data_IF_586872505321
#
_entry.id   IF_586872505321
#
_cell.length_a   1.000
_cell.length_b   1.000
_cell.length_c   1.000
_cell.angle_alpha   90.00
_cell.angle_beta   90.00
_cell.angle_gamma   90.00
#
_symmetry.space_group_name_H-M   'P 1'
#
loop_
_entity.id
_entity.type
_entity.pdbx_description
1 polymer ?
#
# COMPACT_ATOMS: atom_id res chain seq x y z
N UNK A 1 10.73 -57.10 60.94
CA UNK A 1 10.00 -56.58 61.69
C UNK A 1 9.72 -55.02 61.83
N UNK A 2 8.66 -54.61 61.92
CA UNK A 2 7.75 -53.59 61.15
C UNK A 2 7.76 -52.63 62.30
N UNK A 3 7.54 -51.56 61.85
CA UNK A 3 6.49 -50.30 62.16
C UNK A 3 5.40 -50.36 61.73
N UNK A 4 3.96 -50.77 61.73
CA UNK A 4 2.78 -50.35 61.77
C UNK A 4 2.09 -49.39 62.61
N UNK A 5 1.23 -48.78 61.79
CA UNK A 5 -0.20 -48.38 62.83
C UNK A 5 -0.67 -47.78 61.53
N UNK A 6 -1.74 -47.68 60.38
CA UNK A 6 -3.35 -48.03 60.48
C UNK A 6 -3.50 -46.38 61.35
N UNK A 7 -4.70 -45.86 60.32
CA UNK A 7 -6.23 -45.56 60.56
C UNK A 7 -7.28 -45.31 59.21
N UNK A 8 -7.62 -46.27 59.42
CA UNK A 8 -9.07 -45.61 58.18
C UNK A 8 -10.19 -44.51 58.39
N UNK A 9 -11.27 -43.66 57.10
CA UNK A 9 -12.22 -43.76 57.17
C UNK A 9 -12.80 -43.66 55.37
N UNK A 10 -13.32 -44.66 54.75
CA UNK A 10 -14.38 -44.27 53.97
C UNK A 10 -15.57 -43.42 54.28
N UNK A 11 -16.23 -43.06 53.16
CA UNK A 11 -17.69 -42.41 53.44
C UNK A 11 -17.89 -41.68 52.03
N UNK A 12 -18.83 -42.38 50.99
CA UNK A 12 -20.25 -42.24 50.33
C UNK A 12 -19.85 -40.80 49.60
N UNK A 13 -19.64 -41.26 48.01
CA UNK A 13 -20.76 -41.41 47.11
C UNK A 13 -21.58 -39.59 47.01
N UNK A 14 -22.13 -39.53 45.98
CA UNK A 14 -22.88 -38.54 44.93
C UNK A 14 -23.51 -37.63 45.30
N UNK A 15 -23.09 -36.38 44.18
CA UNK A 15 -24.58 -35.50 43.97
C UNK A 15 -23.16 -35.13 42.52
N UNK A 16 -24.16 -35.99 41.30
CA UNK A 16 -24.68 -35.22 40.20
C UNK A 16 -24.56 -33.82 39.82
N UNK A 17 -24.46 -33.95 38.64
CA UNK A 17 -24.98 -32.64 37.52
C UNK A 17 -23.39 -31.61 36.95
N UNK A 18 -23.09 -31.87 36.22
CA UNK A 18 -22.84 -31.36 35.01
C UNK A 18 -22.53 -31.96 33.45
N UNK A 19 -22.76 -32.32 32.61
CA UNK A 19 -22.74 -31.90 31.34
C UNK A 19 -22.24 -31.06 30.76
N UNK A 20 -21.52 -30.74 30.51
CA UNK A 20 -20.84 -29.61 28.75
C UNK A 20 -19.48 -29.72 28.46
N UNK A 21 -19.54 -30.79 27.41
CA UNK A 21 -18.63 -29.97 25.90
C UNK A 21 -16.83 -30.25 26.10
N UNK A 22 -16.08 -31.27 25.50
CA UNK A 22 -14.79 -30.80 24.94
C UNK A 22 -14.64 -29.86 24.43
N UNK A 23 -13.68 -29.34 24.97
CA UNK A 23 -12.95 -28.27 24.20
C UNK A 23 -11.41 -28.93 23.85
N UNK A 24 -11.42 -29.26 22.67
CA UNK A 24 -10.05 -29.40 21.86
C UNK A 24 -9.25 -28.23 21.91
N UNK A 25 -8.19 -27.96 22.51
CA UNK A 25 -7.50 -26.90 22.62
C UNK A 25 -6.12 -27.25 21.24
N UNK A 26 -6.71 -27.45 20.16
CA UNK A 26 -6.10 -27.22 19.28
C UNK A 26 -5.33 -26.14 18.72
N UNK A 27 -3.54 -26.19 18.67
CA UNK A 27 -2.90 -25.07 19.03
C UNK A 27 -2.38 -24.61 17.78
N UNK A 28 -2.79 -23.01 17.37
CA UNK A 28 -2.18 -22.46 16.45
C UNK A 28 -0.85 -21.46 17.36
N UNK A 29 0.05 -22.38 16.88
CA UNK A 29 1.02 -21.62 16.82
C UNK A 29 1.11 -20.61 15.22
N UNK A 30 0.76 -19.56 15.22
CA UNK A 30 0.97 -18.78 13.98
C UNK A 30 2.33 -17.95 14.47
N UNK A 31 3.48 -18.32 13.81
CA UNK A 31 5.04 -17.90 13.77
C UNK A 31 4.47 -16.21 13.06
N UNK A 32 4.38 -15.22 14.09
CA UNK A 32 5.02 -13.79 13.91
C UNK A 32 6.33 -13.14 13.75
N UNK A 33 6.63 -14.08 12.93
CA UNK A 33 8.10 -13.71 12.45
C UNK A 33 8.47 -13.99 10.75
N UNK A 34 8.59 -12.85 10.46
CA UNK A 34 9.68 -12.64 9.05
C UNK A 34 8.62 -12.51 7.82
N UNK A 35 7.38 -11.89 7.71
CA UNK A 35 7.07 -11.17 6.43
C UNK A 35 7.48 -10.22 6.19
N UNK A 36 8.09 -9.21 5.25
CA UNK A 36 8.95 -7.47 6.00
C UNK A 36 7.75 -7.21 5.63
N UNK A 37 7.15 -6.32 6.57
CA UNK A 37 5.96 -5.04 5.91
C UNK A 37 6.14 -4.33 5.00
N UNK A 38 5.37 -5.07 3.81
CA UNK A 38 4.92 -4.68 2.55
C UNK A 38 4.77 -3.22 2.69
N UNK A 39 4.77 -2.63 3.85
CA UNK A 39 4.71 -1.18 4.14
C UNK A 39 2.59 -1.01 3.46
N UNK A 40 2.14 0.26 4.37
CA UNK A 40 0.64 0.94 3.82
C UNK A 40 0.34 1.04 2.50
N UNK A 41 0.39 0.55 1.32
CA UNK A 41 -0.07 1.16 -0.01
C UNK A 41 -1.67 1.28 -0.10
N UNK A 42 -1.89 2.22 -0.66
CA UNK A 42 -3.30 3.09 -1.44
C UNK A 42 -3.55 3.41 -2.90
N UNK A 43 -4.37 2.79 -3.06
CA UNK A 43 -4.37 4.04 -4.62
C UNK A 43 -5.56 5.10 -4.40
N UNK A 44 -5.11 5.77 -4.74
CA UNK A 44 -5.32 7.30 -4.84
C UNK A 44 -5.71 8.25 -6.27
N UNK A 45 -6.41 7.77 -7.08
CA UNK A 45 -6.42 7.75 -7.97
C UNK A 45 -7.62 8.79 -8.22
N UNK A 46 -8.64 8.36 -7.68
CA UNK A 46 -10.35 8.87 -7.58
C UNK A 46 -10.08 10.41 -7.31
N UNK A 47 -9.23 10.48 -6.15
CA UNK A 47 -9.14 11.51 -5.07
C UNK A 47 -8.57 12.78 -5.76
N UNK A 48 -7.43 12.26 -6.62
CA UNK A 48 -6.11 12.96 -7.36
C UNK A 48 -6.94 13.43 -8.61
N UNK A 49 -7.36 12.29 -9.21
CA UNK A 49 -8.42 12.90 -10.76
C UNK A 49 -9.05 13.56 -10.52
N UNK A 50 -10.54 14.14 -9.40
CA UNK A 50 -10.67 15.72 -9.09
C UNK A 50 -9.78 16.53 -9.05
N UNK A 51 -8.64 16.87 -8.61
CA UNK A 51 -7.89 17.75 -8.50
C UNK A 51 -7.35 17.97 -9.74
N UNK A 52 -6.45 17.07 -10.28
CA UNK A 52 -5.79 17.46 -12.04
C UNK A 52 -7.17 17.52 -13.23
N UNK A 53 -8.07 17.21 -12.78
CA UNK A 53 -9.35 17.64 -13.63
C UNK A 53 -9.87 18.67 -13.53
N UNK A 54 -10.20 19.58 -12.58
CA UNK A 54 -10.92 21.04 -12.12
C UNK A 54 -9.08 22.09 -12.33
N UNK A 55 -7.87 21.50 -12.84
CA UNK A 55 -6.47 22.43 -13.10
C UNK A 55 -6.97 22.20 -14.43
N UNK A 56 -7.38 21.22 -15.09
CA UNK A 56 -7.18 21.35 -16.64
C UNK A 56 -8.44 22.10 -17.05
N UNK A 57 -9.96 21.62 -16.63
CA UNK A 57 -10.94 22.47 -16.84
C UNK A 57 -10.63 23.69 -16.55
N UNK A 58 -9.65 24.81 -15.94
CA UNK A 58 -9.66 25.89 -15.93
C UNK A 58 -8.75 26.03 -16.84
N UNK A 59 -7.95 25.26 -17.75
CA UNK A 59 -7.13 25.33 -18.20
C UNK A 59 -8.02 25.49 -20.33
N UNK A 60 -9.19 24.81 -19.96
CA UNK A 60 -9.62 24.09 -21.49
C UNK A 60 -9.47 23.08 -21.76
N UNK A 61 -8.69 22.08 -20.92
CA UNK A 61 -8.00 21.10 -21.43
C UNK A 61 -9.11 19.91 -20.93
N UNK A 62 -9.04 18.83 -22.02
CA UNK A 62 -10.26 17.66 -21.66
C UNK A 62 -10.00 17.04 -20.57
N UNK A 63 -10.50 16.13 -19.88
CA UNK A 63 -11.01 16.20 -18.63
C UNK A 63 -9.68 14.08 -19.03
N UNK A 64 -9.08 13.44 -17.75
CA UNK A 64 -8.67 12.50 -17.48
C UNK A 64 -9.58 11.71 -17.10
N UNK A 65 -9.63 9.99 -17.90
CA UNK A 65 -10.39 9.27 -16.81
C UNK A 65 -8.80 8.26 -15.92
N UNK A 66 -9.80 7.43 -15.15
CA UNK A 66 -8.83 6.29 -14.68
C UNK A 66 -8.45 5.32 -15.69
N UNK A 67 -7.19 5.06 -16.04
CA UNK A 67 -6.49 4.21 -16.70
C UNK A 67 -5.55 3.17 -15.62
N UNK A 68 -6.32 1.60 -15.64
CA UNK A 68 -5.84 1.04 -14.75
C UNK A 68 -4.33 0.14 -14.67
N UNK A 69 -3.68 0.93 -16.17
CA UNK A 69 -1.97 0.17 -16.13
C UNK A 69 -1.70 1.50 -15.95
N UNK A 70 -2.02 2.85 -15.85
CA UNK A 70 -1.49 3.71 -14.99
C UNK A 70 -1.67 3.68 -13.57
N UNK A 71 -2.80 3.06 -13.35
CA UNK A 71 -3.03 3.30 -11.88
C UNK A 71 -1.78 2.18 -11.21
N UNK A 72 -1.54 0.99 -11.94
CA UNK A 72 -0.44 -0.34 -11.80
C UNK A 72 0.67 0.36 -11.41
N UNK A 73 1.20 1.03 -12.43
CA UNK A 73 2.38 1.72 -12.57
C UNK A 73 2.98 2.35 -11.64
N UNK A 74 1.67 3.79 -10.95
CA UNK A 74 1.57 4.32 -9.95
C UNK A 74 1.94 3.38 -8.85
N UNK A 75 0.98 2.13 -8.45
CA UNK A 75 0.92 1.35 -6.95
C UNK A 75 3.02 0.95 -7.21
N UNK A 76 3.36 0.77 -8.21
CA UNK A 76 4.41 -0.13 -8.14
C UNK A 76 5.52 0.90 -7.94
N UNK A 77 5.68 2.00 -8.70
CA UNK A 77 6.72 2.73 -8.14
C UNK A 77 6.59 3.49 -6.82
N UNK A 78 5.67 3.95 -6.44
CA UNK A 78 5.45 4.20 -4.79
C UNK A 78 6.30 3.17 -4.11
N UNK A 79 5.27 2.14 -4.07
CA UNK A 79 6.10 0.72 -3.59
C UNK A 79 7.54 0.78 -3.70
N UNK A 80 8.06 0.45 -4.87
CA UNK A 80 9.96 1.12 -5.37
C UNK A 80 10.37 2.44 -4.47
N UNK A 81 10.11 3.04 -4.21
CA UNK A 81 10.08 4.60 -3.49
C UNK A 81 10.31 4.19 -2.25
N UNK A 82 9.32 3.45 -1.41
CA UNK A 82 8.89 3.44 -0.55
C UNK A 82 10.15 2.17 -0.24
N UNK A 83 10.26 1.05 -0.60
CA UNK A 83 11.10 0.07 -0.33
C UNK A 83 12.93 0.24 -0.26
N UNK A 84 13.07 1.71 -1.39
CA UNK A 84 14.51 2.03 -1.49
C UNK A 84 14.67 2.99 -0.45
N UNK A 85 13.51 3.44 0.21
CA UNK A 85 13.83 4.70 1.20
C UNK A 85 14.00 5.69 0.30
N UNK A 86 13.73 5.98 -1.07
CA UNK A 86 13.99 7.18 -1.81
C UNK A 86 13.32 7.48 -2.99
N UNK A 87 13.19 8.59 -3.26
CA UNK A 87 12.21 9.75 -3.90
C UNK A 87 13.18 9.70 -5.79
N UNK A 88 13.15 8.43 -6.06
CA UNK A 88 13.71 8.71 -7.95
C UNK A 88 13.13 8.18 -8.50
N UNK A 89 13.25 8.60 -9.97
CA UNK A 89 11.85 7.32 -11.19
C UNK A 89 13.00 6.12 -11.80
N UNK A 90 14.52 6.27 -11.51
CA UNK A 90 15.26 4.98 -11.62
C UNK A 90 15.67 4.56 -10.15
N UNK A 91 15.12 3.63 -9.40
CA UNK A 91 15.45 2.72 -8.68
C UNK A 91 16.43 1.19 -8.48
N UNK A 92 17.59 1.36 -9.87
CA UNK A 92 18.66 0.25 -10.09
C UNK A 92 19.22 0.76 -11.60
N UNK A 93 19.77 -0.79 -11.68
CA UNK A 93 20.49 -0.81 -13.20
C UNK A 93 19.34 -1.14 -13.88
N UNK A 94 19.45 -0.21 -14.96
CA UNK A 94 18.53 -0.73 -16.56
C UNK A 94 16.71 -1.00 -15.87
N UNK A 95 16.49 0.44 -15.16
CA UNK A 95 15.83 1.11 -14.28
C UNK A 95 14.82 1.85 -14.88
N UNK A 96 14.66 1.73 -16.77
CA UNK A 96 14.20 2.72 -17.43
C UNK A 96 12.49 3.09 -17.39
N UNK A 97 12.41 4.04 -17.33
CA UNK A 97 11.13 4.68 -17.63
C UNK A 97 9.91 4.22 -19.01
N UNK A 98 10.62 4.15 -19.63
CA UNK A 98 10.01 3.66 -20.95
C UNK A 98 9.83 1.80 -21.02
N UNK A 99 10.63 1.15 -20.38
CA UNK A 99 10.56 0.15 -20.46
C UNK A 99 9.32 -0.54 -19.13
N UNK A 100 9.57 0.27 -18.07
CA UNK A 100 8.64 -0.05 -17.07
C UNK A 100 7.17 0.56 -17.55
N UNK A 101 6.45 1.44 -18.13
CA UNK A 101 5.67 2.00 -18.64
C UNK A 101 5.04 0.68 -19.91
N UNK A 102 5.95 0.42 -20.24
CA UNK A 102 5.39 -0.84 -21.48
C UNK A 102 5.74 -2.38 -21.26
N UNK A 103 6.23 -2.32 -20.08
CA UNK A 103 5.96 -3.69 -19.26
C UNK A 103 4.93 -3.55 -18.73
N UNK A 104 4.29 -2.60 -18.05
CA UNK A 104 3.17 -2.57 -17.29
C UNK A 104 2.11 -2.65 -18.04
N UNK A 105 2.09 -2.20 -19.88
CA UNK A 105 1.08 -2.07 -20.71
C UNK A 105 0.06 -0.47 -20.53
N UNK A 106 1.00 0.11 -20.11
CA UNK A 106 0.62 1.80 -20.09
C UNK A 106 0.74 2.24 -21.61
N UNK A 107 -0.45 3.21 -21.78
CA UNK A 107 -0.68 3.51 -23.02
C UNK A 107 0.68 4.39 -23.25
N UNK A 108 1.58 5.17 -24.70
CA UNK A 108 2.16 5.70 -25.02
C UNK A 108 1.80 6.60 -25.85
N UNK A 109 2.27 8.51 -25.66
CA UNK A 109 2.71 8.67 -24.70
C UNK A 109 2.08 8.97 -23.21
N UNK A 110 3.50 8.78 -22.21
CA UNK A 110 3.36 8.44 -20.32
C UNK A 110 4.20 9.60 -20.34
N UNK A 111 3.81 10.18 -18.97
CA UNK A 111 4.68 10.75 -17.86
C UNK A 111 4.56 10.24 -16.29
N UNK A 112 5.51 10.32 -15.72
CA UNK A 112 5.57 10.19 -14.19
C UNK A 112 5.49 11.81 -13.38
N UNK A 113 5.18 11.74 -12.36
CA UNK A 113 5.11 12.78 -11.11
C UNK A 113 5.28 12.04 -10.14
N UNK A 114 6.49 12.07 -9.05
CA UNK A 114 6.54 11.68 -8.17
C UNK A 114 6.78 12.79 -6.95
N UNK A 115 6.29 12.09 -5.55
CA UNK A 115 6.70 13.31 -4.36
C UNK A 115 7.37 12.29 -3.06
N UNK A 116 7.42 13.10 -1.65
CA UNK A 116 8.04 12.54 -0.98
C UNK A 116 7.26 13.10 0.13
N UNK A 117 6.53 12.38 1.58
CA UNK A 117 6.64 13.28 2.67
C UNK A 117 4.99 13.92 2.79
N UNK A 118 4.27 13.82 2.06
CA UNK A 118 2.87 14.64 1.68
C UNK A 118 1.94 13.20 2.76
N UNK A 119 1.17 14.19 3.22
CA UNK A 119 0.30 13.44 4.53
C UNK A 119 -0.75 13.19 3.46
N UNK A 120 -1.40 13.38 2.47
CA UNK A 120 -2.43 13.25 2.09
C UNK A 120 -2.04 13.05 0.50
N UNK A 121 -3.49 12.79 -0.33
CA UNK A 121 -3.64 13.45 -1.81
C UNK A 121 -3.42 14.97 -2.40
N UNK A 122 -3.96 15.90 -1.48
CA UNK A 122 -4.29 17.04 -2.01
C UNK A 122 -2.77 18.24 -1.56
N UNK A 123 -2.01 17.19 -0.34
CA UNK A 123 -0.80 17.78 -0.47
C UNK A 123 -0.11 17.49 -1.52
N UNK A 124 -0.29 16.02 -1.86
CA UNK A 124 0.68 15.59 -2.70
C UNK A 124 0.68 16.54 -4.31
N UNK A 125 -0.91 16.36 -4.79
CA UNK A 125 -1.51 16.86 -5.64
C UNK A 125 -0.63 18.77 -6.21
N UNK A 126 -0.59 19.50 -4.70
CA UNK A 126 0.23 20.78 -4.25
C UNK A 126 1.39 20.87 -4.58
N UNK A 127 1.92 19.87 -4.23
CA UNK A 127 3.47 20.01 -4.60
C UNK A 127 3.82 19.38 -5.86
N UNK A 128 2.80 18.85 -6.82
CA UNK A 128 3.13 18.76 -8.28
C UNK A 128 2.49 20.18 -8.66
N UNK A 129 1.59 20.47 -8.39
CA UNK A 129 1.15 21.97 -9.21
C UNK A 129 1.99 23.34 -9.12
N UNK A 130 3.23 23.14 -7.92
CA UNK A 130 3.61 23.94 -7.54
C UNK A 130 5.20 23.99 -8.09
N UNK A 131 5.59 22.43 -8.74
CA UNK A 131 6.39 22.26 -9.46
C UNK A 131 6.06 22.31 -11.28
N UNK A 132 7.01 23.53 -11.20
CA UNK A 132 6.96 23.36 -13.24
C UNK A 132 6.69 22.61 -14.41
N UNK A 133 7.73 21.51 -13.62
CA UNK A 133 8.60 20.13 -14.63
C UNK A 133 6.46 19.41 -14.16
N UNK A 134 6.56 18.56 -13.40
CA UNK A 134 5.43 18.56 -12.31
C UNK A 134 4.05 18.92 -13.39
N UNK A 135 3.90 20.10 -13.38
CA UNK A 135 2.21 20.95 -13.57
C UNK A 135 2.08 20.43 -14.96
N UNK A 136 3.63 20.93 -16.02
CA UNK A 136 3.72 20.49 -17.01
C UNK A 136 3.15 19.27 -18.03
N UNK A 137 3.64 17.83 -17.07
CA UNK A 137 3.17 16.62 -17.17
C UNK A 137 1.62 16.75 -16.54
N UNK A 138 1.30 17.32 -16.18
CA UNK A 138 -0.55 17.25 -15.57
C UNK A 138 -1.59 18.00 -16.62
N UNK A 139 -0.46 19.05 -17.36
CA UNK A 139 -1.74 19.92 -18.41
C UNK A 139 -1.14 19.01 -19.68
N UNK A 140 -0.17 18.23 -20.17
CA UNK A 140 0.09 17.01 -21.04
C UNK A 140 -1.15 16.83 -21.89
N UNK A 141 -0.40 15.94 -23.07
CA UNK A 141 -1.80 15.34 -23.94
C UNK A 141 -2.41 14.22 -23.29
N UNK A 142 -3.14 14.20 -22.61
CA UNK A 142 -3.04 12.26 -21.92
C UNK A 142 -4.55 12.28 -21.69
N UNK A 143 -4.68 11.25 -21.88
CA UNK A 143 -6.57 10.73 -21.39
C UNK A 143 -6.52 9.80 -20.67
N UNK A 144 -5.29 9.10 -19.62
CA UNK A 144 -5.39 8.12 -18.48
C UNK A 144 -4.57 8.97 -17.25
N UNK A 145 -5.35 8.60 -16.19
CA UNK A 145 -4.09 9.21 -15.27
C UNK A 145 -4.37 7.89 -13.98
N UNK A 146 -3.33 7.30 -13.03
CA UNK A 146 -3.04 6.45 -11.72
C UNK A 146 -2.66 7.26 -10.99
N UNK A 147 -2.89 6.82 -9.74
CA UNK A 147 -1.98 7.54 -8.45
C UNK A 147 -2.00 6.68 -7.40
N UNK A 148 -0.73 6.48 -6.92
CA UNK A 148 -1.01 5.48 -5.68
C UNK A 148 0.26 6.36 -4.70
N UNK A 149 0.23 5.89 -3.41
CA UNK A 149 1.05 5.99 -2.57
C UNK A 149 1.43 4.45 -1.63
N UNK A 150 2.59 5.01 -1.25
CA UNK A 150 3.32 3.40 -0.23
C UNK A 150 3.87 4.20 0.97
N UNK A 151 4.31 3.57 2.18
CA UNK A 151 4.86 3.98 2.90
C UNK A 151 5.67 2.72 3.12
N UNK A 152 6.75 2.21 4.18
CA UNK A 152 7.41 1.45 4.76
C UNK A 152 8.10 1.47 5.74
N UNK A 153 8.27 0.53 6.39
CA UNK A 153 8.37 1.21 8.43
C UNK A 153 9.97 1.05 8.28
N UNK A 154 10.71 0.35 7.59
CA UNK A 154 12.41 0.31 7.22
C UNK A 154 12.47 1.79 6.82
N UNK A 155 11.70 2.77 5.98
CA UNK A 155 12.19 3.87 5.87
C UNK A 155 11.23 5.14 6.25
N UNK A 156 10.79 4.50 7.96
CA UNK A 156 10.07 5.44 8.74
C UNK A 156 8.62 5.70 8.95
N UNK A 157 7.96 4.40 7.92
CA UNK A 157 6.89 5.52 7.34
C UNK A 157 6.37 6.76 6.80
N UNK A 158 7.35 6.96 6.02
CA UNK A 158 7.50 8.16 4.71
C UNK A 158 6.36 7.70 3.77
N UNK A 159 5.55 8.71 3.40
CA UNK A 159 4.70 8.52 2.60
C UNK A 159 5.64 8.72 1.67
N UNK A 160 5.42 7.68 -0.07
CA UNK A 160 6.05 8.34 -1.41
C UNK A 160 4.77 7.88 -2.22
N UNK A 161 4.81 9.01 -2.99
CA UNK A 161 3.60 8.81 -3.99
C UNK A 161 4.03 9.17 -5.26
N UNK A 162 3.26 8.43 -6.33
CA UNK A 162 3.37 8.77 -8.05
C UNK A 162 2.46 8.38 -8.54
N UNK A 163 2.32 9.52 -9.35
CA UNK A 163 1.38 9.84 -10.03
C UNK A 163 1.69 9.24 -12.06
N UNK A 164 0.96 8.27 -12.55
CA UNK A 164 1.35 8.12 -14.24
C UNK A 164 0.25 8.44 -14.91
N UNK A 165 0.85 9.17 -15.51
CA UNK A 165 -0.24 10.16 -16.87
C UNK A 165 0.01 9.04 -18.26
N UNK A 166 -1.00 8.66 -18.79
CA UNK A 166 -0.74 8.32 -20.44
C UNK A 166 -1.89 8.47 -21.04
N UNK A 167 -2.00 7.64 -22.47
CA UNK A 167 -2.37 7.90 -23.86
C UNK A 167 -2.63 9.21 -24.59
#
# INVERSE_FOLDING_TARGET
MPDSISFSRRMLILRAGSVISLGFIAGCSTYDGLVPDEGARSDQTETTLGYVNTLREGRGLSALARDPAASLAAMHQAVRMARAGKMQHNIGWRDDFYDRMKGEGVTLPAAENIAMGQEDAERAYRAWVNSPNHLKNMLGNYRGLGVATAQNSASGNRPYWAMVLCG
#
